data_IF_005076850156
#
_entry.id   IF_005076850156
#
_cell.length_a   1.000
_cell.length_b   1.000
_cell.length_c   1.000
_cell.angle_alpha   90.00
_cell.angle_beta   90.00
_cell.angle_gamma   90.00
#
_symmetry.space_group_name_H-M   'P 1'
#
loop_
_entity.id
_entity.type
_entity.pdbx_description
1 polymer ?
#
# COMPACT_ATOMS: atom_id res chain seq x y z
N UNK A 1 -7.33 -10.46 -14.91
CA UNK A 1 -7.52 -9.21 -15.35
C UNK A 1 -7.97 -9.03 -13.97
N UNK A 2 -10.01 -9.58 -13.75
CA UNK A 2 -10.59 -8.96 -12.60
C UNK A 2 -9.77 -9.73 -11.51
N UNK A 3 -9.75 -10.85 -11.24
CA UNK A 3 -9.33 -12.28 -10.38
C UNK A 3 -7.65 -12.06 -9.93
N UNK A 4 -6.65 -11.36 -10.79
CA UNK A 4 -5.65 -11.15 -10.28
C UNK A 4 -5.67 -9.63 -9.50
N UNK A 5 -6.31 -8.66 -9.85
CA UNK A 5 -7.05 -7.43 -8.89
C UNK A 5 -7.20 -7.75 -7.71
N UNK A 6 -8.46 -8.85 -7.43
CA UNK A 6 -8.86 -9.21 -6.49
C UNK A 6 -7.55 -9.53 -5.49
N UNK A 7 -6.77 -10.34 -6.15
CA UNK A 7 -5.97 -11.38 -5.09
C UNK A 7 -4.66 -10.08 -4.97
N UNK A 8 -4.44 -9.02 -5.48
CA UNK A 8 -3.30 -8.38 -5.18
C UNK A 8 -4.09 -7.41 -4.09
N UNK A 9 -5.62 -6.97 -4.13
CA UNK A 9 -5.92 -6.35 -3.22
C UNK A 9 -6.34 -7.28 -2.00
N UNK A 10 -6.09 -8.22 -1.90
CA UNK A 10 -6.59 -9.22 -0.48
C UNK A 10 -5.09 -9.10 0.00
N UNK A 11 -3.73 -9.56 -0.75
CA UNK A 11 -2.52 -9.18 -0.31
C UNK A 11 -2.16 -7.69 -0.20
N UNK A 12 -2.82 -7.02 -0.68
CA UNK A 12 -2.38 -5.80 0.32
C UNK A 12 -3.08 -5.19 1.65
N UNK A 13 -4.15 -5.52 1.62
CA UNK A 13 -4.80 -5.84 2.70
C UNK A 13 -4.30 -6.50 3.74
N UNK A 14 -3.95 -7.85 3.49
CA UNK A 14 -3.01 -8.24 4.39
C UNK A 14 -2.23 -7.60 5.05
N UNK A 15 -0.62 -7.18 4.16
CA UNK A 15 0.05 -6.89 4.04
C UNK A 15 0.21 -5.48 5.03
N UNK A 16 -1.04 -4.55 5.09
CA UNK A 16 -1.51 -3.22 6.14
C UNK A 16 -1.66 -4.39 7.24
N UNK A 17 -2.53 -4.89 7.44
CA UNK A 17 -2.88 -5.76 8.70
C UNK A 17 -1.90 -6.30 9.60
N UNK A 18 -0.99 -6.91 9.05
CA UNK A 18 -0.02 -7.05 9.14
C UNK A 18 1.39 -6.92 9.92
N UNK A 19 1.08 -5.36 9.56
CA UNK A 19 2.28 -4.44 9.50
C UNK A 19 3.31 -4.65 9.14
N UNK A 20 3.42 -5.62 7.64
CA UNK A 20 4.67 -6.11 6.91
C UNK A 20 4.93 -5.15 5.67
N UNK A 21 5.83 -3.95 5.84
CA UNK A 21 6.40 -2.58 5.59
C UNK A 21 6.74 -4.12 4.16
N UNK A 22 7.63 -5.06 4.04
CA UNK A 22 8.38 -5.18 3.15
C UNK A 22 7.39 -6.07 2.14
N UNK A 23 5.90 -6.70 2.73
CA UNK A 23 5.38 -6.68 1.80
C UNK A 23 4.36 -5.80 0.56
N UNK A 24 4.04 -4.47 1.65
CA UNK A 24 3.71 -3.47 0.91
C UNK A 24 4.27 -2.43 0.28
N UNK A 25 6.05 -2.56 0.62
CA UNK A 25 7.04 -1.90 -0.61
C UNK A 25 6.75 -3.01 -1.83
N UNK A 26 6.38 -3.93 -1.56
CA UNK A 26 6.56 -4.85 -3.27
C UNK A 26 5.43 -4.94 -4.15
N UNK A 27 4.45 -4.35 -3.34
CA UNK A 27 2.82 -4.10 -3.82
C UNK A 27 2.36 -3.04 -4.88
N UNK A 28 3.20 -1.94 -4.20
CA UNK A 28 2.81 -0.56 -4.31
C UNK A 28 4.03 0.13 -5.48
N UNK A 29 3.36 0.98 -6.44
CA UNK A 29 4.63 1.75 -7.39
C UNK A 29 5.65 2.84 -6.35
N UNK A 30 6.66 2.66 -6.82
CA UNK A 30 7.73 3.65 -5.94
C UNK A 30 7.04 5.77 -6.02
N UNK A 31 5.95 5.91 -6.97
CA UNK A 31 5.10 6.94 -6.91
C UNK A 31 4.28 6.87 -6.14
N UNK A 32 4.32 6.00 -5.28
CA UNK A 32 3.24 5.76 -4.23
C UNK A 32 2.70 7.13 -3.55
N UNK A 33 1.80 7.62 -3.84
CA UNK A 33 1.31 8.36 -2.73
C UNK A 33 0.08 8.33 -2.03
N UNK A 34 -0.43 8.60 -0.88
CA UNK A 34 -1.54 8.63 0.01
C UNK A 34 -1.64 9.89 0.36
N UNK A 35 -3.37 10.06 0.50
CA UNK A 35 -3.62 11.28 0.96
C UNK A 35 -4.74 10.86 1.92
N UNK A 36 -4.49 11.50 2.91
CA UNK A 36 -4.74 10.89 4.02
C UNK A 36 -6.61 12.16 4.38
N UNK A 37 -7.41 11.74 5.51
CA UNK A 37 -8.39 12.23 5.63
C UNK A 37 -8.49 13.82 5.71
N UNK A 38 -7.87 13.93 6.68
CA UNK A 38 -6.71 15.91 6.63
C UNK A 38 -6.40 16.51 5.48
N UNK A 39 -6.27 15.74 4.34
CA UNK A 39 -5.83 16.24 3.17
C UNK A 39 -4.56 16.52 2.87
N UNK A 40 -3.57 15.68 3.88
CA UNK A 40 -2.39 15.17 4.41
C UNK A 40 -1.94 14.17 3.19
N UNK A 41 -0.31 15.08 2.57
CA UNK A 41 -0.18 13.95 1.45
C UNK A 41 1.33 13.17 2.33
N UNK A 42 0.97 11.73 1.95
CA UNK A 42 2.25 11.09 2.43
C UNK A 42 2.29 10.54 1.82
N UNK A 43 4.37 9.87 0.80
CA UNK A 43 4.77 9.38 0.10
C UNK A 43 4.97 7.88 0.20
N UNK A 44 5.29 7.03 -0.29
CA UNK A 44 5.68 5.71 0.13
C UNK A 44 7.05 5.32 0.83
N UNK A 45 8.16 6.38 1.08
CA UNK A 45 9.08 6.75 2.27
C UNK A 45 8.65 6.48 3.32
N UNK A 46 7.83 7.96 3.25
CA UNK A 46 6.94 8.31 4.81
C UNK A 46 6.29 7.38 5.41
N UNK A 47 5.29 6.52 4.61
CA UNK A 47 4.71 5.15 5.16
C UNK A 47 5.63 4.34 5.32
N UNK A 48 6.95 3.63 5.15
CA UNK A 48 7.23 2.56 5.59
C UNK A 48 8.69 2.63 6.88
N UNK A 49 8.28 4.23 7.17
CA UNK A 49 9.52 4.10 8.48
C UNK A 49 9.00 3.82 9.58
#
# INVERSE_FOLDING_TARGET
MEEELLKLEAEFAEAIVKNDPGAVERLVADEWIIINADGGIIDKSAFLE
#
